data_IF_818848408629
#
_entry.id   IF_818848408629
#
_cell.length_a   1.000
_cell.length_b   1.000
_cell.length_c   1.000
_cell.angle_alpha   90.00
_cell.angle_beta   90.00
_cell.angle_gamma   90.00
#
_symmetry.space_group_name_H-M   'P 1'
#
loop_
_entity.id
_entity.type
_entity.pdbx_description
1 polymer ?
#
# COMPACT_ATOMS: atom_id res chain seq x y z
N UNK A 1 2.39 17.46 9.88
CA UNK A 1 2.21 17.16 8.72
C UNK A 1 1.30 17.86 7.98
N UNK A 2 1.05 18.61 6.96
CA UNK A 2 0.13 19.59 6.88
C UNK A 2 -1.08 18.66 6.26
N UNK A 3 -2.42 18.88 6.37
CA UNK A 3 -3.69 18.41 5.80
C UNK A 3 -3.88 18.52 4.50
N UNK A 4 -2.80 18.76 3.61
CA UNK A 4 -2.47 18.69 2.02
C UNK A 4 -2.37 17.52 1.82
N UNK A 5 -1.72 16.91 2.46
CA UNK A 5 -0.65 15.93 2.10
C UNK A 5 -1.42 14.26 2.00
N UNK A 6 -2.66 14.73 2.78
CA UNK A 6 -3.17 13.22 3.15
C UNK A 6 -4.50 13.09 2.16
N UNK A 7 -3.99 11.82 1.48
CA UNK A 7 -5.23 11.53 0.21
C UNK A 7 -6.34 10.82 0.58
N UNK A 8 -6.17 10.18 1.56
CA UNK A 8 -7.53 9.58 1.94
C UNK A 8 -8.75 10.49 2.82
N UNK A 9 -10.28 10.18 1.80
CA UNK A 9 -11.33 11.34 2.36
C UNK A 9 -12.40 10.07 2.69
N UNK A 10 -12.71 8.60 2.52
CA UNK A 10 -13.63 7.91 2.14
C UNK A 10 -13.62 6.53 2.90
N UNK A 11 -12.83 6.48 3.56
CA UNK A 11 -12.57 5.52 4.34
C UNK A 11 -12.38 3.84 3.66
N UNK A 12 -12.77 3.61 2.37
CA UNK A 12 -13.17 2.57 1.44
C UNK A 12 -12.16 1.86 0.39
N UNK A 13 -10.92 2.79 0.55
CA UNK A 13 -9.77 2.33 -0.96
C UNK A 13 -9.24 1.23 -0.33
N UNK A 14 -9.47 0.50 0.90
CA UNK A 14 -8.72 -0.66 1.52
C UNK A 14 -9.35 -1.84 1.43
N UNK A 15 -10.69 -1.59 1.10
CA UNK A 15 -12.16 -2.41 0.50
C UNK A 15 -11.32 -3.12 -0.94
N UNK A 16 -10.94 -2.16 -2.01
CA UNK A 16 -10.19 -2.23 -3.29
C UNK A 16 -10.03 -3.84 -3.60
N UNK A 17 -8.83 -4.29 -2.31
CA UNK A 17 -8.16 -5.45 -2.47
C UNK A 17 -9.02 -6.60 -3.14
N UNK A 18 -10.26 -6.49 -2.08
CA UNK A 18 -11.04 -7.74 -1.96
C UNK A 18 -11.29 -8.05 -3.78
N UNK A 19 -11.56 -7.52 -4.48
CA UNK A 19 -11.70 -7.17 -5.52
C UNK A 19 -10.64 -8.27 -6.80
N UNK A 20 -9.69 -8.28 -5.98
CA UNK A 20 -8.28 -9.34 -6.49
C UNK A 20 -8.46 -10.60 -5.56
N UNK A 21 -8.19 -10.42 -4.22
CA UNK A 21 -7.78 -11.41 -3.29
C UNK A 21 -8.73 -12.50 -3.12
N UNK A 22 -8.34 -13.97 -2.64
CA UNK A 22 -8.97 -14.77 -2.19
C UNK A 22 -9.08 -14.77 -0.28
N UNK A 23 -7.73 -13.97 0.10
CA UNK A 23 -7.77 -13.71 1.45
C UNK A 23 -6.59 -12.59 1.58
N UNK A 24 -6.94 -11.68 2.60
CA UNK A 24 -6.44 -10.33 2.91
C UNK A 24 -5.81 -10.30 4.46
N UNK A 25 -4.23 -10.65 4.65
CA UNK A 25 -3.44 -10.65 6.10
C UNK A 25 -3.18 -9.16 6.41
N UNK A 26 -3.77 -8.58 7.55
CA UNK A 26 -3.06 -7.20 8.06
C UNK A 26 -2.18 -7.27 9.54
N UNK A 27 -0.67 -6.91 9.21
CA UNK A 27 0.06 -7.17 10.38
C UNK A 27 0.71 -5.69 10.38
N UNK A 28 -0.31 -5.10 11.65
CA UNK A 28 0.04 -3.96 12.27
C UNK A 28 0.23 -3.77 13.86
N UNK A 29 1.89 -2.56 13.89
CA UNK A 29 2.14 -2.10 15.37
C UNK A 29 2.23 -0.47 15.46
N UNK A 30 1.79 -0.14 16.12
CA UNK A 30 1.77 1.57 16.46
C UNK A 30 3.65 1.67 16.87
N UNK A 31 4.24 2.73 16.59
CA UNK A 31 5.26 2.96 17.13
C UNK A 31 5.15 2.90 18.69
N UNK A 32 4.52 3.92 19.24
CA UNK A 32 4.39 3.67 20.80
C UNK A 32 3.56 2.65 21.53
N UNK A 33 3.48 1.26 20.54
CA UNK A 33 2.91 -0.02 21.62
C UNK A 33 3.93 -1.00 21.18
N UNK A 34 4.04 -1.51 22.50
CA UNK A 34 4.62 -3.31 22.09
C UNK A 34 3.53 -3.96 21.27
N UNK A 35 2.46 -3.73 21.49
CA UNK A 35 1.51 -4.91 21.24
C UNK A 35 0.80 -4.64 19.83
N UNK A 36 1.36 -5.46 18.71
CA UNK A 36 0.91 -5.40 17.40
C UNK A 36 -0.45 -6.53 17.37
N UNK A 37 -1.30 -5.68 16.39
CA UNK A 37 -2.49 -6.43 15.97
C UNK A 37 -2.43 -7.10 14.49
N UNK A 38 -3.11 -8.64 14.12
CA UNK A 38 -2.91 -9.46 12.92
C UNK A 38 -4.42 -9.53 12.72
N UNK A 39 -4.83 -8.71 11.83
CA UNK A 39 -6.31 -8.92 11.43
C UNK A 39 -6.16 -9.75 10.05
N UNK A 40 -7.22 -11.10 9.79
CA UNK A 40 -7.09 -12.04 8.74
C UNK A 40 -8.42 -11.58 8.26
N UNK A 41 -8.43 -11.64 6.88
CA UNK A 41 -10.20 -11.54 6.13
C UNK A 41 -9.94 -13.00 5.35
N UNK A 42 -11.15 -14.09 5.02
CA UNK A 42 -10.90 -15.22 3.99
C UNK A 42 -11.48 -15.53 2.97
N UNK A 43 -12.50 -14.08 2.40
CA UNK A 43 -13.38 -14.70 1.46
C UNK A 43 -14.53 -14.50 1.96
N UNK A 44 -14.76 -13.91 2.70
CA UNK A 44 -16.52 -14.09 3.65
C UNK A 44 -16.82 -12.45 4.22
N UNK A 45 -17.79 -12.81 5.17
CA UNK A 45 -18.09 -11.40 5.15
C UNK A 45 -17.72 -10.91 6.87
N UNK A 46 -16.98 -11.46 7.41
CA UNK A 46 -16.49 -11.75 8.68
C UNK A 46 -14.76 -11.79 8.86
N UNK A 47 -14.44 -10.87 9.44
CA UNK A 47 -13.09 -11.13 9.62
C UNK A 47 -12.12 -11.48 11.26
N UNK A 48 -11.20 -11.83 11.24
CA UNK A 48 -10.61 -12.33 12.93
C UNK A 48 -9.72 -10.70 13.57
N UNK A 49 -9.55 -10.79 14.48
CA UNK A 49 -8.26 -9.90 14.85
C UNK A 49 -7.89 -10.67 16.11
N UNK A 50 -6.97 -10.89 15.88
CA UNK A 50 -6.05 -11.32 16.87
C UNK A 50 -4.64 -10.44 17.57
N UNK A 51 -4.53 -10.51 18.91
CA UNK A 51 -3.00 -9.28 19.33
C UNK A 51 -1.54 -10.30 19.13
N UNK A 52 -0.80 -9.42 18.87
CA UNK A 52 0.40 -10.45 18.46
C UNK A 52 1.54 -9.48 18.95
N UNK A 53 2.54 -10.04 19.96
CA UNK A 53 3.37 -9.52 19.75
C UNK A 53 5.04 -9.44 18.79
N UNK A 54 6.16 -8.46 19.05
CA UNK A 54 6.98 -8.77 18.25
C UNK A 54 6.77 -8.47 16.60
N UNK A 55 6.05 -7.24 16.11
CA UNK A 55 5.85 -7.32 14.94
C UNK A 55 6.80 -5.44 14.38
N UNK A 56 7.08 -5.29 13.55
CA UNK A 56 7.88 -4.31 13.29
C UNK A 56 6.91 -3.12 13.22
N UNK A 57 7.39 -1.87 13.63
CA UNK A 57 6.40 -0.69 13.38
C UNK A 57 6.09 -0.16 11.75
N UNK A 58 4.79 0.10 11.66
CA UNK A 58 3.76 0.02 10.31
C UNK A 58 2.84 -1.06 10.32
N UNK A 59 2.85 -0.83 8.81
CA UNK A 59 1.46 -2.36 8.37
C UNK A 59 2.01 -2.68 7.37
N UNK A 60 1.80 -3.93 7.59
CA UNK A 60 2.17 -4.97 6.18
C UNK A 60 0.58 -5.39 5.62
N UNK A 61 0.41 -5.43 4.38
CA UNK A 61 -0.54 -6.07 3.73
C UNK A 61 -0.13 -6.99 2.88
N UNK A 62 -0.49 -8.20 3.32
CA UNK A 62 -0.36 -9.56 2.72
C UNK A 62 -1.76 -9.91 1.69
N UNK A 63 -2.16 -10.20 0.56
CA UNK A 63 -3.08 -10.26 -0.21
C UNK A 63 -2.70 -11.52 -0.87
N UNK A 64 -3.23 -12.89 -0.78
CA UNK A 64 -3.15 -13.75 -1.73
C UNK A 64 -4.22 -13.78 -2.61
N UNK A 65 -3.68 -13.74 -4.11
CA UNK A 65 -4.97 -13.60 -5.11
C UNK A 65 -5.35 -14.51 -5.77
N UNK A 66 -7.11 -13.99 -6.16
CA UNK A 66 -7.73 -15.11 -6.63
C UNK A 66 -7.08 -15.98 -7.48
N UNK A 67 -7.19 -16.91 -8.17
CA UNK A 67 -6.64 -17.49 -9.65
C UNK A 67 -7.44 -16.62 -10.27
N UNK A 68 -7.14 -16.69 -11.88
CA UNK A 68 -7.04 -16.10 -13.14
C UNK A 68 -6.64 -15.25 -13.12
N UNK A 69 -7.57 -14.14 -13.74
CA UNK A 69 -6.76 -12.96 -14.46
C UNK A 69 -6.58 -12.10 -13.10
N UNK A 70 -7.01 -12.14 -11.80
CA UNK A 70 -6.06 -11.62 -10.43
C UNK A 70 -5.04 -11.68 -10.41
N UNK A 71 -4.47 -13.36 -10.54
CA UNK A 71 -3.30 -13.76 -10.70
C UNK A 71 -1.77 -12.79 -11.50
N UNK A 72 -2.27 -11.85 -12.46
CA UNK A 72 -1.27 -11.18 -13.11
C UNK A 72 -0.62 -10.22 -12.17
N UNK A 73 -1.56 -9.42 -11.05
CA UNK A 73 -1.04 -8.51 -9.49
C UNK A 73 0.14 -9.17 -9.41
N UNK A 74 0.55 -10.41 -9.23
CA UNK A 74 1.79 -11.24 -8.28
C UNK A 74 2.97 -10.67 -9.72
N UNK A 75 2.80 -10.66 -10.90
CA UNK A 75 3.54 -10.41 -12.01
C UNK A 75 4.57 -8.91 -11.31
N UNK A 76 6.07 -8.84 -11.47
CA UNK A 76 6.47 -7.46 -11.26
C UNK A 76 5.91 -6.43 -12.52
N UNK A 77 6.26 -7.00 -13.26
CA UNK A 77 5.83 -6.14 -14.49
C UNK A 77 4.48 -5.55 -14.51
N UNK A 78 3.50 -6.04 -14.24
CA UNK A 78 2.24 -5.46 -14.14
C UNK A 78 1.93 -4.59 -13.11
N UNK A 79 3.02 -4.97 -11.82
CA UNK A 79 2.91 -3.88 -10.43
C UNK A 79 3.38 -2.91 -10.91
N UNK A 80 4.66 -3.13 -11.44
CA UNK A 80 5.56 -1.59 -12.14
C UNK A 80 4.59 -0.71 -12.98
N UNK A 81 3.56 -1.53 -14.12
CA UNK A 81 2.92 -0.82 -15.01
C UNK A 81 1.68 0.31 -14.26
N UNK A 82 1.47 -0.62 -13.17
CA UNK A 82 0.00 0.44 -11.94
C UNK A 82 0.73 1.45 -11.27
N UNK A 83 1.88 1.03 -10.80
CA UNK A 83 2.59 2.17 -10.20
C UNK A 83 3.13 3.30 -10.89
N UNK A 84 3.55 2.94 -11.78
CA UNK A 84 3.41 4.22 -13.14
C UNK A 84 2.72 4.52 -13.99
N UNK A 85 1.33 4.43 -13.85
CA UNK A 85 0.30 4.97 -14.20
C UNK A 85 -0.49 5.76 -12.72
N UNK A 86 -0.71 5.44 -11.66
CA UNK A 86 -1.23 6.04 -10.40
C UNK A 86 -0.54 6.62 -9.41
N UNK A 87 0.65 5.98 -9.35
CA UNK A 87 1.56 5.66 -7.99
C UNK A 87 2.73 6.55 -8.16
N UNK A 88 2.95 7.16 -9.09
CA UNK A 88 4.40 7.76 -10.00
C UNK A 88 4.99 9.38 -9.18
N UNK A 89 3.87 10.02 -8.57
CA UNK A 89 4.44 10.83 -8.47
C UNK A 89 4.78 11.24 -6.53
N UNK A 90 4.09 10.01 -5.92
CA UNK A 90 4.45 9.39 -4.82
C UNK A 90 5.64 9.92 -4.24
N UNK A 91 5.52 10.61 -3.10
CA UNK A 91 6.87 11.49 -2.61
C UNK A 91 8.09 10.49 -2.01
N UNK A 92 7.33 9.58 -1.46
CA UNK A 92 7.90 8.39 -0.82
C UNK A 92 8.18 7.59 -1.46
N UNK A 93 9.26 6.92 -1.22
CA UNK A 93 10.29 5.61 -2.16
C UNK A 93 9.49 4.46 -2.08
N UNK A 94 8.66 3.84 -3.44
CA UNK A 94 7.99 2.49 -3.76
C UNK A 94 9.43 1.51 -4.39
N UNK A 95 9.41 0.25 -3.52
CA UNK A 95 10.54 -0.03 -4.11
C UNK A 95 9.51 -1.80 -4.27
N UNK A 96 9.63 -2.33 -5.62
CA UNK A 96 9.41 -3.86 -5.93
C UNK A 96 10.46 -5.02 -6.12
N UNK A 97 10.29 -5.63 -5.52
CA UNK A 97 11.52 -7.08 -5.22
C UNK A 97 12.82 -6.39 -4.74
N UNK A 98 12.87 -5.27 -4.27
CA UNK A 98 14.40 -4.48 -3.68
C UNK A 98 14.69 -3.48 -4.56
N UNK A 99 13.86 -3.27 -5.90
CA UNK A 99 13.98 -2.10 -6.66
C UNK A 99 13.12 -1.19 -6.57
N UNK A 100 13.76 0.31 -6.56
CA UNK A 100 13.15 1.41 -6.55
C UNK A 100 12.31 1.83 -7.56
N UNK A 101 11.21 2.13 -7.86
CA UNK A 101 10.15 2.18 -9.16
C UNK A 101 9.78 3.92 -9.16
N UNK A 102 9.73 4.30 -8.19
CA UNK A 102 9.24 5.81 -8.84
C UNK A 102 10.88 7.15 -8.14
N UNK A 103 11.35 7.42 -9.35
CA UNK A 103 12.07 8.54 -9.24
C UNK A 103 11.87 9.66 -9.90
N UNK A 104 11.23 10.63 -9.91
CA UNK A 104 10.21 11.69 -10.30
C UNK A 104 9.99 12.60 -9.10
N UNK A 105 10.08 13.37 -9.28
CA UNK A 105 9.50 14.81 -8.18
C UNK A 105 8.48 15.46 -8.70
N UNK A 106 7.31 15.67 -8.33
CA UNK A 106 6.40 15.90 -9.24
C UNK A 106 6.46 17.48 -8.98
N UNK A 107 7.13 17.97 -10.19
CA UNK A 107 7.54 19.16 -10.25
C UNK A 107 6.97 20.54 -10.32
N UNK A 108 4.87 20.10 -10.41
CA UNK A 108 4.32 20.95 -10.53
C UNK A 108 4.03 21.51 -9.02
N UNK A 109 4.31 20.78 -7.89
CA UNK A 109 4.72 21.01 -6.61
C UNK A 109 5.80 21.81 -5.93
N UNK A 110 6.65 22.05 -7.11
CA UNK A 110 7.89 22.94 -6.65
C UNK A 110 7.58 24.33 -6.63
N UNK A 111 8.29 24.85 -5.95
CA UNK A 111 8.75 26.81 -6.65
C UNK A 111 8.81 26.87 -7.75
N UNK A 112 7.94 27.15 -9.04
CA UNK A 112 8.59 27.90 -9.91
C UNK A 112 9.79 28.06 -9.72
N UNK A 113 10.30 29.00 -8.95
CA UNK A 113 11.63 29.36 -8.87
C UNK A 113 12.62 28.17 -8.96
N UNK A 114 12.45 26.88 -8.63
CA UNK A 114 13.39 25.84 -8.74
C UNK A 114 13.47 25.18 -9.38
N UNK A 115 12.19 25.27 -10.94
CA UNK A 115 12.32 24.09 -11.86
C UNK A 115 13.38 24.84 -12.60
N UNK A 116 14.57 24.34 -13.18
CA UNK A 116 15.34 24.76 -13.89
C UNK A 116 15.48 24.17 -15.14
N UNK A 117 15.41 24.99 -16.54
CA UNK A 117 14.91 23.90 -17.87
C UNK A 117 15.98 23.00 -17.73
#
# INVERSE_FOLDING_TARGET
MSTESIIGQFGVGFYSAFMVANNVVVKTRKEDSDKGYLWKWNGGDSYSVEETDSLPVGSRIEVTLRPGDAAEFAKKDKVVEVINKYSYFITLPITVNGERVNTVDAIWTMNPKEVTS
#
